data_IF_896234619810
#
_entry.id   IF_896234619810
#
_cell.length_a   1.000
_cell.length_b   1.000
_cell.length_c   1.000
_cell.angle_alpha   90.00
_cell.angle_beta   90.00
_cell.angle_gamma   90.00
#
_symmetry.space_group_name_H-M   'P 1'
#
loop_
_entity.id
_entity.type
_entity.pdbx_description
1 polymer ?
#
# COMPACT_ATOMS: atom_id res chain seq x y z
N UNK A 1 41.72 -2.11 45.43
CA UNK A 1 40.72 -3.18 44.54
C UNK A 1 39.77 -2.85 44.28
N UNK A 2 38.96 -1.81 45.08
CA UNK A 2 37.73 -1.24 45.04
C UNK A 2 37.48 -0.13 43.80
N UNK A 3 38.21 0.18 43.12
CA UNK A 3 38.28 1.26 41.87
C UNK A 3 38.36 0.66 40.66
N UNK A 4 38.83 -0.48 40.56
CA UNK A 4 39.15 -1.22 39.07
C UNK A 4 37.66 -1.90 38.81
N UNK A 5 36.96 -2.44 39.94
CA UNK A 5 35.39 -2.78 39.56
C UNK A 5 34.60 -1.99 38.95
N UNK A 6 34.61 -0.27 39.45
CA UNK A 6 33.00 0.13 39.00
C UNK A 6 33.86 0.70 37.69
N UNK A 7 34.96 0.91 37.09
CA UNK A 7 35.18 1.50 35.67
C UNK A 7 34.67 0.16 35.37
N UNK A 8 34.74 -0.84 34.98
CA UNK A 8 34.47 -2.44 34.48
C UNK A 8 32.71 -2.40 34.13
N UNK A 9 31.78 -2.04 34.93
CA UNK A 9 30.93 -1.76 35.36
C UNK A 9 30.35 -0.92 34.41
N UNK A 10 30.72 0.57 33.98
CA UNK A 10 30.04 1.71 33.47
C UNK A 10 30.50 1.24 31.87
N UNK A 11 31.65 0.08 31.32
CA UNK A 11 32.66 -0.01 30.40
C UNK A 11 31.25 -0.64 29.47
N UNK A 12 30.74 -1.64 29.78
CA UNK A 12 29.85 -2.84 29.60
C UNK A 12 28.62 -2.01 29.21
N UNK A 13 28.03 -0.88 30.49
CA UNK A 13 26.38 -0.69 29.92
C UNK A 13 26.51 0.19 28.55
N UNK A 14 28.02 0.68 28.80
CA UNK A 14 27.74 2.01 27.38
C UNK A 14 27.62 1.35 26.62
N UNK A 15 28.83 0.36 25.91
CA UNK A 15 28.69 -0.71 24.99
C UNK A 15 27.36 -0.96 24.78
N UNK A 16 26.60 -2.05 25.24
CA UNK A 16 25.06 -2.43 25.28
C UNK A 16 24.03 -1.33 24.90
N UNK A 17 24.10 -0.38 25.76
CA UNK A 17 23.29 0.68 24.85
C UNK A 17 23.42 1.49 23.33
N UNK A 18 25.01 1.49 22.86
CA UNK A 18 25.15 1.61 21.64
C UNK A 18 24.77 0.76 20.51
N UNK A 19 24.63 -0.53 21.37
CA UNK A 19 24.20 -1.82 20.20
C UNK A 19 22.48 -1.65 19.60
N UNK A 20 21.38 -0.75 21.09
CA UNK A 20 20.25 -1.00 20.95
C UNK A 20 19.85 0.39 19.96
N UNK A 21 21.37 1.36 19.54
CA UNK A 21 20.39 2.32 18.96
C UNK A 21 20.58 2.04 17.43
N UNK A 22 21.35 0.62 17.00
CA UNK A 22 21.43 0.87 15.63
C UNK A 22 20.38 -0.10 14.91
N UNK A 23 19.38 -1.02 16.07
CA UNK A 23 18.03 -1.57 15.43
C UNK A 23 17.07 -0.49 15.33
N UNK A 24 16.63 0.76 15.54
CA UNK A 24 15.97 2.00 15.15
C UNK A 24 16.37 2.46 13.90
N UNK A 25 16.47 1.18 13.16
CA UNK A 25 16.61 2.36 11.40
C UNK A 25 15.06 3.27 11.98
N UNK A 26 14.85 4.39 11.62
CA UNK A 26 13.87 5.59 11.63
C UNK A 26 13.84 5.14 9.84
N UNK A 27 12.60 4.34 9.80
CA UNK A 27 12.39 4.18 8.85
C UNK A 27 11.54 5.38 8.11
N UNK A 28 11.92 6.50 7.79
CA UNK A 28 11.45 7.49 7.25
C UNK A 28 10.27 6.90 6.45
N UNK A 29 8.90 6.82 6.99
CA UNK A 29 7.68 6.89 6.62
C UNK A 29 7.40 7.42 5.92
N UNK A 30 7.80 6.95 3.95
CA UNK A 30 7.07 7.87 3.12
C UNK A 30 5.90 8.57 3.45
N UNK A 31 5.88 9.61 3.87
CA UNK A 31 4.63 10.35 4.34
C UNK A 31 4.28 11.48 3.57
N UNK A 32 3.40 11.17 2.47
CA UNK A 32 3.33 12.18 1.37
C UNK A 32 1.65 12.53 1.99
N UNK A 33 1.70 13.83 1.72
CA UNK A 33 0.48 14.61 2.93
C UNK A 33 -0.63 14.47 1.59
N UNK A 34 -1.75 13.75 1.77
CA UNK A 34 -2.57 13.02 1.19
C UNK A 34 -3.39 14.22 0.50
N UNK A 35 -3.15 14.63 -0.83
CA UNK A 35 -3.42 16.48 -0.87
C UNK A 35 -4.39 15.99 -2.44
N UNK A 36 -5.74 16.20 -2.26
CA UNK A 36 -6.09 16.29 -3.68
C UNK A 36 -5.38 16.95 -4.54
N UNK A 37 -4.77 16.63 -5.80
CA UNK A 37 -4.41 17.39 -6.96
C UNK A 37 -5.11 18.85 -7.24
N UNK A 38 -4.92 19.74 -8.00
CA UNK A 38 -5.19 20.78 -8.37
C UNK A 38 -5.60 20.35 -9.80
N UNK A 39 -6.17 21.02 -10.26
CA UNK A 39 -6.93 20.73 -12.21
C UNK A 39 -5.94 21.82 -12.77
N UNK A 40 -4.64 20.91 -12.81
CA UNK A 40 -4.16 20.93 -13.86
C UNK A 40 -4.41 20.48 -15.74
N UNK A 41 -3.70 20.95 -16.16
CA UNK A 41 -3.71 20.11 -17.57
C UNK A 41 -3.15 18.75 -17.45
N UNK A 42 -3.34 17.82 -17.90
CA UNK A 42 -2.84 16.68 -17.67
C UNK A 42 -1.61 16.13 -18.82
N UNK A 43 -0.82 15.87 -17.52
CA UNK A 43 0.65 15.73 -18.34
C UNK A 43 0.86 14.92 -19.53
N UNK A 44 1.47 14.88 -20.65
CA UNK A 44 1.21 14.30 -21.65
C UNK A 44 2.60 13.13 -22.37
N UNK A 45 2.95 12.51 -22.63
CA UNK A 45 3.61 11.74 -23.03
C UNK A 45 4.11 12.12 -24.57
N UNK A 46 5.18 12.07 -25.27
CA UNK A 46 5.93 12.96 -26.09
C UNK A 46 4.76 12.05 -27.68
N UNK A 47 3.87 11.25 -27.46
CA UNK A 47 3.15 11.15 -28.85
C UNK A 47 1.72 11.93 -28.35
N UNK A 48 1.55 12.13 -27.41
CA UNK A 48 0.15 13.43 -26.81
C UNK A 48 -0.65 12.34 -26.34
N UNK A 49 -0.45 11.43 -25.72
CA UNK A 49 -1.26 10.35 -25.03
C UNK A 49 -1.07 10.56 -23.71
N UNK A 50 -2.15 10.72 -22.41
CA UNK A 50 -2.01 11.25 -20.99
C UNK A 50 -0.59 10.20 -20.55
N UNK A 51 0.22 10.87 -19.83
CA UNK A 51 1.46 10.17 -19.18
C UNK A 51 0.87 10.03 -17.57
N UNK A 52 0.43 8.42 -17.15
CA UNK A 52 -0.17 8.37 -16.20
C UNK A 52 1.33 7.59 -15.14
N UNK A 53 2.55 7.96 -15.66
CA UNK A 53 3.64 6.92 -14.98
C UNK A 53 4.03 7.81 -13.48
N UNK A 54 3.86 7.10 -12.73
CA UNK A 54 4.58 7.26 -10.88
C UNK A 54 3.51 6.64 -10.23
N UNK A 55 3.51 7.14 -8.71
CA UNK A 55 3.02 6.69 -7.40
C UNK A 55 1.34 6.96 -7.49
N UNK A 56 0.50 6.37 -7.36
CA UNK A 56 -0.54 6.90 -7.49
C UNK A 56 -1.53 5.70 -6.22
N UNK A 57 -2.27 6.64 -5.44
CA UNK A 57 -2.90 6.21 -4.27
C UNK A 57 -3.96 6.80 -3.95
N UNK A 58 -5.31 6.16 -3.47
CA UNK A 58 -6.36 6.52 -3.47
C UNK A 58 -6.32 7.56 -1.79
N UNK A 59 -6.99 8.78 -1.72
CA UNK A 59 -6.88 9.72 -0.39
C UNK A 59 -8.05 9.09 0.41
N UNK A 60 -7.49 9.59 1.66
CA UNK A 60 -8.41 9.32 2.44
C UNK A 60 -10.25 9.37 2.70
N UNK A 61 -10.55 10.28 1.57
CA UNK A 61 -11.89 10.39 1.00
C UNK A 61 -12.41 9.43 0.31
N UNK A 62 -11.10 8.87 -0.82
CA UNK A 62 -11.83 7.52 -1.37
C UNK A 62 -12.71 6.50 -1.05
N UNK A 63 -13.88 6.46 -1.57
CA UNK A 63 -15.21 5.55 -1.29
C UNK A 63 -14.80 4.61 -2.88
N UNK A 64 -15.20 3.23 -2.60
CA UNK A 64 -15.01 2.39 -1.59
C UNK A 64 -13.42 2.20 -1.02
N UNK A 65 -12.81 1.71 -0.03
CA UNK A 65 -12.01 1.64 0.25
C UNK A 65 -11.91 0.06 1.07
N UNK A 66 -10.99 -1.02 1.02
CA UNK A 66 -11.74 -2.26 1.63
C UNK A 66 -12.48 -3.16 0.84
N UNK A 67 -13.87 -2.97 2.05
CA UNK A 67 -15.00 -3.94 1.48
C UNK A 67 -15.91 -3.00 1.16
N UNK A 68 -16.26 -3.10 -0.43
CA UNK A 68 -16.89 -2.25 -1.16
C UNK A 68 -18.41 -2.12 -0.18
N UNK A 69 -18.88 -3.03 0.18
CA UNK A 69 -20.14 -3.07 0.55
C UNK A 69 -20.16 -1.81 2.05
N UNK A 70 -19.20 -1.24 2.52
CA UNK A 70 -18.99 -0.61 3.79
C UNK A 70 -20.14 -0.18 4.25
N UNK A 71 -20.45 0.78 2.82
CA UNK A 71 -21.29 1.91 2.76
C UNK A 71 -22.83 1.51 2.64
N UNK A 72 -23.16 0.18 2.42
CA UNK A 72 -24.91 -0.27 1.96
C UNK A 72 -25.61 -0.81 3.34
N UNK A 73 -26.62 -0.99 3.47
CA UNK A 73 -26.93 -1.68 4.33
C UNK A 73 -26.69 -3.57 4.28
N UNK A 74 -26.88 -3.62 5.64
CA UNK A 74 -26.23 -4.78 5.88
C UNK A 74 -25.04 -5.43 5.43
N UNK A 75 -24.08 -4.50 4.53
CA UNK A 75 -22.98 -4.96 4.26
C UNK A 75 -23.15 -5.68 2.50
N UNK A 76 -24.59 -5.56 2.51
CA UNK A 76 -25.00 -6.40 1.02
C UNK A 76 -24.50 -5.13 -0.09
N UNK A 77 -23.30 -6.13 -1.20
CA UNK A 77 -23.52 -5.63 -2.30
C UNK A 77 -25.09 -5.93 -3.62
N UNK A 78 -25.21 -4.99 -3.84
CA UNK A 78 -26.63 -4.92 -4.98
C UNK A 78 -26.32 -5.82 -6.40
N UNK A 79 -25.76 -7.45 -6.17
CA UNK A 79 -25.41 -7.94 -6.94
C UNK A 79 -26.52 -8.57 -7.85
N UNK A 80 -26.87 -8.62 -9.14
CA UNK A 80 -27.43 -9.93 -9.95
C UNK A 80 -27.15 -10.66 -9.51
N UNK A 81 -28.34 -11.84 -9.87
CA UNK A 81 -28.17 -13.19 -9.39
C UNK A 81 -26.97 -13.62 -10.39
N UNK A 82 -26.87 -13.13 -11.49
CA UNK A 82 -25.45 -13.86 -12.53
C UNK A 82 -24.17 -13.58 -11.74
N UNK A 83 -23.85 -11.91 -10.76
CA UNK A 83 -22.99 -11.49 -10.13
C UNK A 83 -22.98 -12.25 -8.69
N UNK A 84 -24.19 -12.72 -8.04
CA UNK A 84 -23.56 -13.31 -6.55
C UNK A 84 -23.08 -14.95 -6.97
N UNK A 85 -24.09 -15.47 -8.32
CA UNK A 85 -23.03 -16.73 -8.32
C UNK A 85 -21.66 -16.94 -9.10
N UNK A 86 -20.93 -15.89 -9.28
CA UNK A 86 -19.63 -15.28 -9.74
C UNK A 86 -19.08 -14.77 -8.49
N UNK A 87 -19.57 -14.26 -7.43
CA UNK A 87 -18.97 -14.06 -6.12
C UNK A 87 -18.62 -15.42 -5.64
N UNK A 88 -19.67 -16.47 -5.41
CA UNK A 88 -19.44 -17.71 -4.75
C UNK A 88 -18.79 -18.45 -5.78
N UNK A 89 -18.99 -18.61 -7.07
CA UNK A 89 -18.36 -19.37 -7.85
C UNK A 89 -16.18 -18.60 -7.33
N UNK A 90 -16.11 -17.65 -7.69
CA UNK A 90 -14.72 -16.95 -7.04
C UNK A 90 -13.79 -17.18 -5.93
N UNK A 91 -15.11 -17.47 -5.16
CA UNK A 91 -14.68 -17.67 -3.24
C UNK A 91 -14.20 -19.08 -3.41
N UNK A 92 -14.94 -19.97 -3.83
CA UNK A 92 -14.74 -21.21 -3.19
C UNK A 92 -14.43 -22.23 -4.09
N UNK A 93 -13.89 -21.89 -5.62
CA UNK A 93 -13.31 -22.45 -7.12
C UNK A 93 -12.52 -21.65 -7.58
N UNK A 94 -11.79 -20.61 -7.34
CA UNK A 94 -11.10 -19.68 -8.05
C UNK A 94 -9.97 -19.31 -6.77
N UNK A 95 -8.74 -20.08 -7.17
CA UNK A 95 -7.34 -19.32 -6.87
C UNK A 95 -7.21 -18.04 -6.85
N UNK A 96 -6.73 -17.32 -5.72
CA UNK A 96 -6.88 -15.65 -5.35
C UNK A 96 -5.21 -16.02 -6.36
N UNK A 97 -5.28 -15.09 -7.00
CA UNK A 97 -3.60 -14.45 -8.22
C UNK A 97 -3.12 -14.36 -7.26
N UNK A 98 -3.28 -12.90 -6.33
CA UNK A 98 -2.75 -12.68 -4.78
C UNK A 98 -1.65 -13.80 -4.53
N UNK A 99 -2.79 -14.69 -3.96
CA UNK A 99 -1.41 -15.94 -2.90
C UNK A 99 -1.12 -16.93 -3.89
N UNK A 100 -0.82 -16.46 -5.16
CA UNK A 100 0.32 -17.32 -6.09
C UNK A 100 1.82 -15.97 -6.53
N UNK A 101 1.35 -15.11 -5.49
CA UNK A 101 2.66 -13.64 -5.84
C UNK A 101 2.40 -13.05 -7.27
N UNK A 102 0.94 -13.36 -7.73
CA UNK A 102 0.40 -12.78 -9.08
C UNK A 102 -0.10 -11.39 -8.83
N UNK A 103 -0.20 -10.10 -9.37
CA UNK A 103 -0.53 -9.12 -9.42
C UNK A 103 -1.88 -8.77 -9.40
N UNK A 104 -2.66 -8.35 -8.71
CA UNK A 104 -4.22 -8.72 -9.18
C UNK A 104 -4.63 -8.19 -9.49
N UNK A 105 -6.14 -7.69 -10.52
CA UNK A 105 -6.79 -6.96 -11.44
C UNK A 105 -7.38 -5.66 -10.37
N UNK A 106 -7.74 -4.80 -11.43
CA UNK A 106 -8.74 -3.77 -11.98
C UNK A 106 -10.22 -4.89 -11.50
N UNK A 107 -11.01 -4.74 -10.40
CA UNK A 107 -10.85 -3.04 -9.43
C UNK A 107 -10.19 -3.26 -8.20
N UNK A 108 -9.83 -4.46 -7.65
CA UNK A 108 -9.21 -4.58 -6.55
C UNK A 108 -8.10 -3.63 -6.15
N UNK A 109 -7.17 -3.93 -6.70
CA UNK A 109 -6.26 -2.59 -6.86
C UNK A 109 -6.47 -0.99 -6.01
N UNK A 110 -7.18 -0.59 -6.66
CA UNK A 110 -8.49 0.47 -6.78
C UNK A 110 -8.94 0.61 -5.46
N UNK A 111 -9.03 -0.42 -4.68
CA UNK A 111 -10.26 -0.77 -3.20
C UNK A 111 -9.30 -0.68 -2.47
N UNK A 112 -7.58 -1.26 -2.41
CA UNK A 112 -6.76 -1.64 -1.60
C UNK A 112 -6.48 -0.59 -0.74
N UNK A 113 -6.57 0.85 -0.66
CA UNK A 113 -5.97 1.84 -0.10
C UNK A 113 -4.28 1.70 -0.05
N UNK A 114 -3.60 0.91 -0.76
CA UNK A 114 -2.09 0.46 -0.84
C UNK A 114 -2.34 1.62 -2.40
N UNK A 115 -0.57 2.33 -1.72
CA UNK A 115 -0.42 2.65 -3.60
C UNK A 115 0.55 2.07 -4.31
N UNK A 116 0.23 2.03 -5.40
CA UNK A 116 1.07 1.24 -6.62
C UNK A 116 1.65 2.29 -7.73
N UNK A 117 2.73 1.81 -8.15
CA UNK A 117 3.32 2.51 -9.19
C UNK A 117 2.89 2.19 -10.74
N UNK A 118 2.78 3.20 -11.78
CA UNK A 118 2.48 3.20 -12.61
C UNK A 118 3.66 2.49 -13.72
N UNK A 119 4.45 2.32 -14.15
CA UNK A 119 5.29 1.99 -15.21
C UNK A 119 5.22 2.17 -16.67
N UNK A 120 4.61 2.99 -17.71
CA UNK A 120 3.98 3.39 -18.63
C UNK A 120 5.28 3.60 -19.29
N UNK A 121 5.31 3.04 -20.81
CA UNK A 121 6.56 3.15 -21.82
C UNK A 121 5.44 3.25 -23.24
N UNK A 122 6.46 3.79 -23.99
CA UNK A 122 5.83 3.68 -25.58
C UNK A 122 4.94 2.89 -25.83
N UNK A 123 5.33 1.05 -25.61
CA UNK A 123 4.12 0.26 -26.13
C UNK A 123 3.09 -0.78 -24.39
N UNK A 124 3.21 -0.49 -23.17
CA UNK A 124 2.30 -0.83 -22.46
C UNK A 124 2.37 0.46 -21.27
N UNK A 125 0.86 0.62 -20.72
CA UNK A 125 0.77 0.81 -19.29
C UNK A 125 0.13 -0.34 -18.33
#
# INVERSE_FOLDING_TARGET
MKASIRIRFCAVGIALALAASSYAQDVERLSEVDTKSKSIATPKMADGHPDLSGYWKGTRDTVPVGNIAKDLPGLKLPLTPAGEAALKHNLTETIDPESLCIIGGIPRHNASGLPFEIIQNPKKV
#
